data_IF_254187849682
#
_entry.id   IF_254187849682
#
_cell.length_a   1.000
_cell.length_b   1.000
_cell.length_c   1.000
_cell.angle_alpha   90.00
_cell.angle_beta   90.00
_cell.angle_gamma   90.00
#
_symmetry.space_group_name_H-M   'P 1'
#
loop_
_entity.id
_entity.type
_entity.pdbx_description
1 polymer ?
#
# COMPACT_ATOMS: atom_id res chain seq x y z
N UNK A 1 -16.38 -9.51 -2.01
CA UNK A 1 -14.73 -8.80 -1.41
C UNK A 1 -14.34 -7.72 -2.02
N UNK A 2 -13.21 -6.87 -1.43
CA UNK A 2 -13.07 -5.89 -2.34
C UNK A 2 -12.00 -6.17 -2.61
N UNK A 3 -12.08 -4.87 -4.02
CA UNK A 3 -10.37 -5.06 -4.83
C UNK A 3 -9.44 -4.74 -4.50
N UNK A 4 -8.57 -4.62 -4.74
CA UNK A 4 -7.32 -4.22 -4.07
C UNK A 4 -6.32 -4.36 -4.98
N UNK A 5 -5.12 -3.08 -4.76
CA UNK A 5 -3.82 -3.22 -5.55
C UNK A 5 -2.83 -2.63 -4.98
N UNK A 6 -1.48 -2.99 -5.32
CA UNK A 6 -0.48 -2.55 -4.63
C UNK A 6 0.56 -1.57 -5.60
N UNK A 7 0.56 -0.58 -5.14
CA UNK A 7 1.64 0.63 -6.10
C UNK A 7 2.79 0.25 -5.66
N UNK A 8 4.03 -0.21 -6.11
CA UNK A 8 5.50 -1.15 -6.01
C UNK A 8 5.52 -0.13 -7.03
N UNK A 9 7.06 0.43 -6.69
CA UNK A 9 8.60 0.97 -7.53
C UNK A 9 9.57 0.18 -7.86
N UNK A 10 10.12 0.35 -9.06
CA UNK A 10 11.66 -0.43 -9.21
C UNK A 10 12.84 0.22 -8.35
N UNK A 11 12.40 0.93 -7.56
CA UNK A 11 13.12 1.78 -6.52
C UNK A 11 12.84 2.72 -5.59
N UNK A 12 13.56 3.65 -4.72
CA UNK A 12 13.43 4.89 -4.38
C UNK A 12 13.17 5.25 -5.15
N UNK A 13 12.65 7.09 -5.07
CA UNK A 13 12.85 7.83 -5.62
C UNK A 13 12.23 8.05 -7.54
N UNK A 14 11.39 7.15 -7.30
CA UNK A 14 10.41 6.62 -8.96
C UNK A 14 9.49 7.03 -9.01
N UNK A 15 8.94 7.58 -8.10
CA UNK A 15 7.40 9.04 -7.85
C UNK A 15 6.49 8.05 -7.94
N UNK A 16 6.50 7.07 -6.65
CA UNK A 16 5.13 6.43 -6.11
C UNK A 16 4.25 6.49 -5.61
N UNK A 17 4.75 7.47 -5.08
CA UNK A 17 4.26 8.19 -3.26
C UNK A 17 3.19 9.31 -4.38
N UNK A 18 3.54 9.99 -5.75
CA UNK A 18 2.69 10.87 -6.36
C UNK A 18 2.09 9.66 -7.24
N UNK A 19 2.51 9.02 -7.92
CA UNK A 19 1.67 7.81 -8.34
C UNK A 19 0.24 7.26 -7.84
N UNK A 20 0.16 6.89 -6.86
CA UNK A 20 -0.14 6.41 -5.62
C UNK A 20 -1.27 7.08 -5.22
N UNK A 21 -0.81 8.41 -4.83
CA UNK A 21 -1.71 9.51 -3.96
C UNK A 21 -2.45 10.07 -5.40
N UNK A 22 -2.00 10.29 -6.66
CA UNK A 22 -2.70 10.72 -7.52
C UNK A 22 -3.94 9.87 -8.06
N UNK A 23 -3.95 8.41 -8.14
CA UNK A 23 -5.23 7.44 -8.39
C UNK A 23 -5.79 7.58 -7.21
N UNK A 24 -5.53 7.51 -6.20
CA UNK A 24 -6.27 7.35 -5.05
C UNK A 24 -7.15 8.50 -4.65
N UNK A 25 -6.62 9.62 -4.76
CA UNK A 25 -7.23 11.04 -5.54
C UNK A 25 -8.39 11.00 -6.22
N UNK A 26 -8.17 10.74 -7.40
CA UNK A 26 -9.00 10.48 -8.97
C UNK A 26 -9.76 9.19 -8.83
N UNK A 27 -9.59 7.89 -8.22
CA UNK A 27 -11.10 7.15 -7.81
C UNK A 27 -11.97 8.06 -6.92
N UNK A 28 -11.51 8.46 -6.08
CA UNK A 28 -12.53 9.31 -4.25
C UNK A 28 -12.98 10.29 -5.25
N UNK A 29 -12.07 10.99 -6.50
CA UNK A 29 -13.43 11.60 -6.74
C UNK A 29 -14.25 11.38 -7.56
N UNK A 30 -14.16 10.26 -8.24
CA UNK A 30 -15.07 9.26 -8.85
C UNK A 30 -16.22 9.08 -8.11
N UNK A 31 -16.35 9.36 -6.68
CA UNK A 31 -17.41 8.87 -5.76
C UNK A 31 -16.56 7.52 -5.32
N UNK A 32 -15.74 6.76 -5.42
CA UNK A 32 -15.60 5.50 -5.15
C UNK A 32 -14.63 5.78 -3.57
N UNK A 33 -15.27 4.44 -2.75
CA UNK A 33 -14.72 4.42 -1.53
C UNK A 33 -13.12 3.67 -1.66
N UNK A 34 -12.33 4.92 -1.19
CA UNK A 34 -10.76 3.94 -1.32
C UNK A 34 -10.41 4.19 0.02
N UNK A 35 -9.91 2.72 0.20
CA UNK A 35 -9.26 2.53 1.12
C UNK A 35 -7.77 2.61 0.88
N UNK A 36 -7.15 3.77 1.71
CA UNK A 36 -5.69 3.94 1.52
C UNK A 36 -4.72 3.45 2.77
N UNK A 37 -3.55 2.68 2.09
CA UNK A 37 -2.65 1.76 2.82
C UNK A 37 -1.13 2.04 2.89
N UNK A 38 0.01 1.86 3.92
CA UNK A 38 0.89 2.11 3.19
C UNK A 38 1.92 0.84 4.05
N UNK A 39 2.74 0.32 3.05
CA UNK A 39 3.43 -1.06 3.45
C UNK A 39 4.63 0.48 4.58
N UNK A 40 4.97 -0.86 5.20
CA UNK A 40 6.31 -0.55 6.57
C UNK A 40 5.65 0.32 7.32
N UNK A 41 6.50 0.91 8.12
CA UNK A 41 6.41 2.05 9.16
C UNK A 41 6.51 3.06 8.85
N UNK A 42 5.49 4.26 8.35
CA UNK A 42 5.28 5.18 7.90
C UNK A 42 5.12 6.14 8.35
N UNK A 43 4.99 7.27 8.86
CA UNK A 43 4.04 8.48 8.95
C UNK A 43 3.95 9.71 8.24
N UNK A 44 4.55 9.86 7.11
CA UNK A 44 4.78 10.73 5.92
C UNK A 44 3.56 10.68 5.05
N UNK A 45 3.69 9.10 4.33
CA UNK A 45 3.34 9.13 3.06
C UNK A 45 1.38 9.01 3.57
N UNK A 46 1.43 8.54 4.30
CA UNK A 46 -0.31 8.21 4.75
C UNK A 46 -1.08 9.58 5.32
N UNK A 47 -0.38 10.71 5.37
CA UNK A 47 -0.93 12.25 5.53
C UNK A 47 -1.28 12.66 4.41
N UNK A 48 -0.72 11.87 3.17
CA UNK A 48 -1.07 12.43 1.58
C UNK A 48 -2.38 11.66 1.29
N UNK A 49 -1.93 10.30 1.82
CA UNK A 49 -3.42 9.18 1.11
C UNK A 49 -4.65 10.22 2.27
N UNK A 50 -4.45 10.40 3.07
CA UNK A 50 -5.51 10.89 4.15
C UNK A 50 -6.35 12.02 3.13
N UNK A 51 -5.23 13.15 2.49
CA UNK A 51 -5.71 14.45 1.88
C UNK A 51 -6.59 14.21 0.59
N UNK A 52 -6.10 12.61 0.19
CA UNK A 52 -6.43 12.23 -1.14
C UNK A 52 -7.88 11.47 -1.03
N UNK A 53 -7.88 10.52 0.16
CA UNK A 53 -9.15 9.94 -0.07
C UNK A 53 -10.19 10.14 1.17
N UNK A 54 -9.49 11.32 2.41
CA UNK A 54 -11.02 11.82 3.26
C UNK A 54 -10.80 10.72 4.48
N UNK A 55 -9.62 9.62 4.76
CA UNK A 55 -9.99 8.47 5.67
C UNK A 55 -8.67 8.53 5.95
N UNK A 56 -8.22 7.84 6.90
CA UNK A 56 -7.16 7.42 7.29
C UNK A 56 -6.31 6.07 6.94
N UNK A 57 -4.84 6.34 6.61
CA UNK A 57 -4.30 5.54 5.23
C UNK A 57 -3.80 4.45 6.91
N UNK A 58 -4.09 3.42 6.51
CA UNK A 58 -3.22 2.26 7.24
C UNK A 58 -2.11 1.64 7.04
N UNK A 59 -0.68 1.64 7.73
CA UNK A 59 0.56 0.80 7.80
C UNK A 59 0.32 -0.71 7.92
N UNK A 60 1.29 -1.45 6.81
CA UNK A 60 0.88 -2.71 6.86
C UNK A 60 2.39 -3.42 7.35
N UNK A 61 3.09 -3.60 7.68
CA UNK A 61 4.55 -3.59 8.20
C UNK A 61 4.42 -5.21 8.53
N UNK A 62 4.94 -5.86 7.77
CA UNK A 62 5.21 -7.35 7.55
C UNK A 62 6.24 -7.89 8.55
N UNK A 63 6.91 -7.17 8.99
CA UNK A 63 8.19 -6.92 9.90
C UNK A 63 8.02 -6.98 11.10
N UNK A 64 7.21 -6.02 11.46
CA UNK A 64 6.93 -5.63 12.88
C UNK A 64 5.60 -6.11 13.37
N UNK A 65 4.62 -6.94 12.88
CA UNK A 65 3.43 -7.48 12.88
C UNK A 65 3.13 -8.60 12.24
N UNK A 66 3.21 -9.75 12.89
CA UNK A 66 2.88 -11.06 12.28
C UNK A 66 1.68 -11.13 11.07
N UNK A 67 2.15 -11.83 10.44
CA UNK A 67 1.16 -11.63 8.88
C UNK A 67 -0.38 -12.05 9.13
N UNK A 68 -0.59 -12.69 10.11
CA UNK A 68 -1.94 -12.71 10.37
C UNK A 68 -2.73 -11.29 11.15
N UNK A 69 -1.57 -10.47 11.73
CA UNK A 69 -2.29 -9.17 12.26
C UNK A 69 -2.31 -8.25 11.23
N UNK A 70 -1.38 -8.60 9.92
CA UNK A 70 -1.46 -7.76 8.44
C UNK A 70 -2.75 -7.73 7.82
N UNK A 71 -2.92 -9.21 8.11
CA UNK A 71 -4.06 -9.89 6.72
C UNK A 71 -5.35 -9.36 7.68
N UNK A 72 -5.28 -9.07 9.30
CA UNK A 72 -6.75 -8.79 9.86
C UNK A 72 -6.99 -7.48 9.57
N UNK A 73 -5.84 -6.43 10.08
CA UNK A 73 -5.83 -5.35 9.56
C UNK A 73 -6.50 -4.61 8.39
N UNK A 74 -5.54 -5.16 7.41
CA UNK A 74 -6.04 -5.25 5.42
C UNK A 74 -7.74 -5.33 5.86
N UNK A 75 -8.16 -6.44 5.70
CA UNK A 75 -9.25 -6.74 5.51
C UNK A 75 -10.70 -6.25 6.20
N UNK A 76 -10.14 -5.83 7.88
CA UNK A 76 -10.86 -5.28 8.50
C UNK A 76 -11.04 -3.23 7.82
N UNK A 77 -9.87 -2.88 7.59
CA UNK A 77 -9.99 -1.54 7.23
C UNK A 77 -10.63 -1.55 5.85
N UNK A 78 -10.45 -2.34 4.99
CA UNK A 78 -11.64 -2.55 3.48
C UNK A 78 -12.28 -3.03 3.57
N UNK A 79 -13.15 -3.46 4.47
CA UNK A 79 -14.39 -4.51 4.46
C UNK A 79 -15.64 -3.14 4.10
N UNK A 80 -15.46 -2.11 4.75
CA UNK A 80 -16.65 -1.13 4.12
C UNK A 80 -16.02 -0.03 3.04
N UNK A 81 -15.50 -0.60 2.08
CA UNK A 81 -14.80 0.37 0.93
C UNK A 81 -14.68 -0.28 0.01
N UNK A 82 -14.57 0.23 -1.36
CA UNK A 82 -15.21 -0.41 -2.78
C UNK A 82 -13.45 -0.89 -2.81
N UNK A 83 -11.99 -0.21 -3.30
CA UNK A 83 -11.27 -0.47 -3.14
C UNK A 83 -10.26 -0.44 -2.77
N UNK A 84 -8.97 -0.90 -2.18
CA UNK A 84 -7.98 -0.85 -1.21
C UNK A 84 -6.62 -0.96 -2.57
N UNK A 85 -6.35 0.28 -1.97
CA UNK A 85 -4.84 0.50 -2.44
C UNK A 85 -3.90 1.21 -1.75
N UNK A 86 -2.74 -0.13 -1.94
CA UNK A 86 -1.66 0.14 -1.16
C UNK A 86 -0.18 0.67 -1.34
N UNK A 87 -0.01 1.81 -0.86
CA UNK A 87 1.55 2.17 -1.66
C UNK A 87 2.80 1.65 -1.21
N UNK A 88 3.38 0.72 -1.86
CA UNK A 88 4.84 0.26 -1.50
C UNK A 88 5.77 1.06 -0.59
N UNK A 89 6.82 0.62 -0.28
CA UNK A 89 7.77 1.08 0.42
C UNK A 89 9.14 0.73 -0.22
N UNK A 90 9.97 1.50 -0.62
CA UNK A 90 11.55 1.29 -1.53
C UNK A 90 11.10 0.53 -2.84
N UNK A 91 12.24 0.27 -3.55
CA UNK A 91 12.19 -0.80 -4.10
C UNK A 91 10.92 -2.24 -4.07
N UNK A 92 10.41 -2.79 -5.20
CA UNK A 92 9.61 -3.40 -4.98
C UNK A 92 9.97 -4.94 -3.85
N UNK A 93 11.35 -5.21 -4.45
CA UNK A 93 12.28 -6.62 -3.76
C UNK A 93 12.69 -6.10 -2.67
N UNK A 94 13.10 -4.77 -2.19
CA UNK A 94 13.91 -4.68 -1.11
C UNK A 94 12.79 -4.67 0.66
N UNK A 95 13.30 -5.25 1.12
CA UNK A 95 13.12 -5.71 2.62
C UNK A 95 14.34 -5.07 3.35
N UNK A 96 13.89 -5.93 4.84
CA UNK A 96 14.89 -5.31 5.38
C UNK A 96 16.69 -5.44 5.59
N UNK A 97 16.82 -7.00 4.98
CA UNK A 97 17.93 -7.08 4.64
C UNK A 97 18.15 -7.15 3.19
N UNK A 98 19.50 -7.00 2.70
CA UNK A 98 19.64 -7.58 0.98
C UNK A 98 19.81 -9.20 0.75
N UNK A 99 19.39 -9.85 1.80
CA UNK A 99 19.22 -11.04 1.70
C UNK A 99 17.76 -12.01 1.66
N UNK A 100 17.23 -11.27 1.28
CA UNK A 100 15.61 -11.57 1.50
C UNK A 100 14.84 -10.49 0.95
N UNK A 101 13.33 -11.21 0.81
CA UNK A 101 12.41 -10.39 0.82
C UNK A 101 11.64 -9.88 1.36
N UNK A 102 12.13 -10.56 2.56
CA UNK A 102 11.30 -9.94 4.14
C UNK A 102 11.32 -8.73 4.47
N UNK A 103 10.13 -8.15 4.33
CA UNK A 103 9.68 -6.85 4.95
C UNK A 103 9.51 -6.40 3.39
N UNK A 104 9.42 -6.67 2.64
CA UNK A 104 9.73 -5.93 1.13
C UNK A 104 7.97 -5.92 0.28
N UNK A 105 8.00 -4.91 -0.07
CA UNK A 105 6.50 -4.75 -1.28
C UNK A 105 6.30 -6.53 -1.36
N UNK A 106 7.14 -6.72 -2.47
CA UNK A 106 6.94 -8.09 -3.02
C UNK A 106 6.17 -9.33 -1.79
N UNK A 107 6.69 -9.28 -0.67
CA UNK A 107 6.15 -9.85 0.18
C UNK A 107 4.99 -9.79 0.74
N UNK A 108 4.41 -8.11 0.81
CA UNK A 108 3.49 -8.03 1.19
C UNK A 108 2.38 -8.19 0.24
N UNK A 109 2.54 -7.62 -1.10
CA UNK A 109 1.82 -8.30 -1.99
C UNK A 109 1.11 -10.06 -2.18
N UNK A 110 2.44 -10.41 -2.39
CA UNK A 110 2.08 -12.11 -1.98
C UNK A 110 1.34 -12.23 -1.08
N UNK A 111 1.48 -11.79 -0.02
CA UNK A 111 0.44 -11.85 1.03
C UNK A 111 -0.60 -11.36 1.34
N UNK A 112 -1.20 -10.43 0.53
CA UNK A 112 -2.35 -9.62 0.54
C UNK A 112 -3.16 -10.50 -0.94
N UNK A 113 -2.16 -11.27 -1.56
CA UNK A 113 -2.90 -11.85 -2.95
C UNK A 113 -3.11 -10.95 -3.65
N UNK A 114 -2.58 -9.50 -3.87
CA UNK A 114 -3.13 -8.11 -4.60
C UNK A 114 -2.24 -8.48 -5.87
N UNK A 115 -2.44 -8.09 -7.18
CA UNK A 115 -2.16 -7.29 -8.12
C UNK A 115 -1.26 -6.17 -7.66
N UNK A 116 0.18 -5.86 -8.43
CA UNK A 116 0.75 -4.95 -8.63
C UNK A 116 0.94 -4.26 -9.47
N UNK A 117 0.94 -2.82 -9.80
CA UNK A 117 1.41 -1.75 -10.26
C UNK A 117 3.05 -0.91 -10.54
N UNK A 118 3.56 -1.63 -11.27
CA UNK A 118 5.03 -1.12 -11.17
C UNK A 118 5.36 -0.09 -11.83
N UNK A 119 5.93 1.19 -10.98
CA UNK A 119 6.16 2.42 -11.26
C UNK A 119 7.71 2.29 -11.20
N UNK A 120 8.00 2.55 -12.84
CA UNK A 120 9.09 2.94 -13.76
C UNK A 120 9.69 3.79 -14.10
N UNK A 121 10.74 4.28 -14.09
CA UNK A 121 11.46 5.47 -15.16
C UNK A 121 12.21 5.13 -16.00
#
# INVERSE_FOLDING_TARGET
MTSSVVIAGVRSGVGKTTIATGIMGALTRRGQLVQPFKAGPDYIDPSYHKLACGVPSRNLDTWLMPHQTVLELFQRAGSQRQISIVEGVMGVFDGHSNLSEEGSTAELAKLLNAPVILVAD
#
